data_IF_964484275514
#
_entry.id   IF_964484275514
#
_cell.length_a   1.000
_cell.length_b   1.000
_cell.length_c   1.000
_cell.angle_alpha   90.00
_cell.angle_beta   90.00
_cell.angle_gamma   90.00
#
_symmetry.space_group_name_H-M   'P 1'
#
loop_
_entity.id
_entity.type
_entity.pdbx_description
1 polymer ?
#
# COMPACT_ATOMS: atom_id res chain seq x y z
N UNK A 1 17.51 14.66 -6.03
CA UNK A 1 16.58 14.48 -5.26
C UNK A 1 16.72 13.72 -3.59
N UNK A 2 16.76 14.28 -2.66
CA UNK A 2 16.72 13.18 -1.22
C UNK A 2 15.35 12.35 -1.18
N UNK A 3 15.72 11.15 -0.91
CA UNK A 3 14.79 9.84 -0.42
C UNK A 3 13.94 10.61 1.05
N UNK A 4 13.10 12.00 0.93
CA UNK A 4 12.35 12.03 2.02
C UNK A 4 11.16 12.62 1.93
N UNK A 5 10.43 11.54 2.51
CA UNK A 5 8.70 11.04 2.60
C UNK A 5 7.87 12.17 2.51
N UNK A 6 7.15 12.04 1.72
CA UNK A 6 5.92 13.43 1.57
C UNK A 6 4.77 13.32 2.65
N UNK A 7 4.79 12.49 3.24
CA UNK A 7 4.03 12.20 4.59
C UNK A 7 4.67 13.06 5.85
N UNK A 8 3.28 14.15 6.57
CA UNK A 8 3.74 14.40 7.40
C UNK A 8 3.84 13.53 8.76
N UNK A 9 4.87 14.02 10.07
CA UNK A 9 5.20 13.25 10.89
C UNK A 9 3.42 12.23 11.30
N UNK A 10 2.53 13.56 11.24
CA UNK A 10 0.93 12.81 11.59
C UNK A 10 0.73 11.99 10.94
N UNK A 11 0.54 11.87 9.52
CA UNK A 11 -0.05 11.12 8.91
C UNK A 11 0.90 9.68 8.61
N UNK A 12 1.91 9.99 8.84
CA UNK A 12 2.51 8.45 8.78
C UNK A 12 2.71 7.63 10.04
N UNK A 13 2.37 8.33 11.09
CA UNK A 13 2.20 8.16 12.44
C UNK A 13 0.65 7.11 12.48
N UNK A 14 0.22 7.78 12.17
CA UNK A 14 -1.77 7.51 11.73
C UNK A 14 -1.62 5.82 11.03
N UNK A 15 -0.92 5.94 9.91
CA UNK A 15 -0.97 4.80 9.11
C UNK A 15 -0.05 3.59 9.77
N UNK A 16 0.88 3.83 10.48
CA UNK A 16 1.94 3.45 11.18
C UNK A 16 0.91 2.37 11.86
N UNK A 17 -0.06 2.97 12.72
CA UNK A 17 -0.92 2.71 14.24
C UNK A 17 -1.79 1.57 13.44
N UNK A 18 -2.38 2.41 12.06
CA UNK A 18 -3.48 1.55 11.55
C UNK A 18 -3.18 0.21 11.15
N UNK A 19 -2.01 -0.09 10.77
CA UNK A 19 -1.28 -0.84 10.24
C UNK A 19 -0.92 -1.97 11.15
N UNK A 20 -1.15 -1.64 12.38
CA UNK A 20 -0.83 -2.25 13.74
C UNK A 20 0.93 -1.94 14.48
N UNK A 21 0.97 -0.79 14.32
CA UNK A 21 2.14 -0.52 14.81
C UNK A 21 3.51 -0.41 14.35
N UNK A 22 3.48 -0.51 12.50
CA UNK A 22 4.44 -0.89 11.92
C UNK A 22 5.64 0.37 11.94
N UNK A 23 6.54 -0.31 11.41
CA UNK A 23 7.32 1.04 11.36
C UNK A 23 7.68 1.19 9.68
N UNK A 24 7.80 2.45 9.22
CA UNK A 24 7.76 2.53 7.52
C UNK A 24 8.68 3.09 7.46
N UNK A 25 10.02 2.35 6.22
CA UNK A 25 11.22 2.28 5.67
C UNK A 25 11.13 2.53 4.41
N UNK A 26 11.33 3.96 3.26
CA UNK A 26 10.63 4.62 2.55
C UNK A 26 11.90 3.49 1.55
N UNK A 27 11.41 2.70 0.64
CA UNK A 27 12.04 1.51 -0.35
C UNK A 27 12.23 2.53 -1.78
N UNK A 28 11.35 3.54 -2.42
CA UNK A 28 11.33 3.99 -3.36
C UNK A 28 10.27 5.16 -3.39
N UNK A 29 10.87 6.02 -4.53
CA UNK A 29 9.69 7.57 -4.26
C UNK A 29 10.26 8.13 -5.59
N UNK A 30 9.25 8.08 -7.03
CA UNK A 30 8.99 7.87 -8.23
C UNK A 30 9.88 8.83 -8.86
N UNK A 31 9.75 10.34 -8.04
CA UNK A 31 10.78 12.08 -7.99
C UNK A 31 12.27 10.96 -8.25
N UNK A 32 12.30 10.30 -7.84
CA UNK A 32 14.30 9.64 -7.47
C UNK A 32 14.27 8.75 -8.47
N UNK A 33 13.49 7.73 -8.37
CA UNK A 33 13.92 6.01 -9.22
C UNK A 33 12.84 6.79 -10.25
N UNK A 34 12.61 6.99 -11.01
CA UNK A 34 11.77 7.20 -12.45
C UNK A 34 10.47 6.95 -12.01
N UNK A 35 9.49 7.27 -12.67
CA UNK A 35 7.93 6.86 -12.86
C UNK A 35 7.58 5.65 -13.93
N UNK A 36 8.10 4.33 -13.72
CA UNK A 36 8.40 2.96 -13.59
C UNK A 36 7.62 1.50 -12.87
N UNK A 37 6.99 1.42 -13.13
CA UNK A 37 6.24 -0.05 -12.77
C UNK A 37 7.60 -0.65 -12.83
N UNK A 38 8.57 -1.29 -13.59
CA UNK A 38 9.90 -2.04 -13.73
C UNK A 38 10.51 -1.82 -12.85
N UNK A 39 10.84 -0.59 -12.59
CA UNK A 39 11.86 0.10 -11.92
C UNK A 39 11.58 -0.43 -9.81
N UNK A 40 10.40 -0.47 -9.78
CA UNK A 40 9.36 0.07 -8.78
C UNK A 40 9.11 -1.62 -8.20
N UNK A 41 8.75 -2.65 -9.12
CA UNK A 41 8.90 -4.01 -9.35
C UNK A 41 10.07 -4.92 -8.82
N UNK A 42 11.00 -4.63 -9.34
CA UNK A 42 12.08 -4.73 -9.26
C UNK A 42 13.13 -4.88 -7.83
N UNK A 43 12.32 -3.46 -7.24
CA UNK A 43 12.71 -2.65 -5.66
C UNK A 43 11.88 -3.34 -4.89
N UNK A 44 10.61 -3.70 -5.15
CA UNK A 44 9.78 -3.79 -4.05
C UNK A 44 9.13 -5.22 -3.84
N UNK A 45 9.32 -5.94 -4.98
CA UNK A 45 9.00 -7.21 -5.52
C UNK A 45 9.31 -7.89 -4.12
N UNK A 46 10.55 -8.22 -3.54
CA UNK A 46 11.12 -9.16 -2.68
C UNK A 46 11.49 -8.43 -1.08
N UNK A 47 10.53 -7.99 -0.57
CA UNK A 47 11.07 -6.59 0.36
C UNK A 47 9.65 -7.10 1.66
N UNK A 48 8.75 -8.19 1.27
CA UNK A 48 7.96 -8.01 2.21
C UNK A 48 6.49 -7.29 1.85
N UNK A 49 5.97 -7.40 3.42
CA UNK A 49 4.55 -6.18 3.62
C UNK A 49 5.18 -5.07 3.11
N UNK A 50 4.54 -4.13 2.02
CA UNK A 50 4.82 -2.91 1.42
C UNK A 50 3.58 -2.06 1.69
N UNK A 51 3.71 -0.66 1.89
CA UNK A 51 2.48 -0.01 1.45
C UNK A 51 2.89 0.95 0.69
N UNK A 52 1.99 1.23 -0.82
CA UNK A 52 2.28 2.24 -1.77
C UNK A 52 1.41 3.50 -1.18
N UNK A 53 1.59 4.45 -0.96
CA UNK A 53 1.20 5.69 -0.73
C UNK A 53 1.36 6.63 -2.81
N UNK A 54 0.42 7.02 -2.78
CA UNK A 54 0.36 7.80 -3.53
C UNK A 54 -0.60 9.17 -3.40
N UNK A 55 0.31 10.46 -3.89
CA UNK A 55 -0.49 11.59 -3.20
C UNK A 55 -0.73 12.21 -4.60
N UNK A 56 -2.03 12.30 -4.34
CA UNK A 56 -3.17 13.28 -5.36
C UNK A 56 -3.33 15.14 -4.76
N UNK A 57 -3.77 15.94 -5.55
CA UNK A 57 -3.51 17.33 -5.22
C UNK A 57 -4.59 17.26 -3.75
N UNK A 58 -5.89 16.67 -3.96
CA UNK A 58 -6.81 16.76 -2.23
C UNK A 58 -6.92 15.17 -1.95
N UNK A 59 -6.25 14.07 -2.61
CA UNK A 59 -6.58 13.11 -1.48
C UNK A 59 -5.15 12.13 -1.75
N UNK A 60 -4.95 11.57 -0.26
CA UNK A 60 -3.65 9.97 -0.37
C UNK A 60 -4.66 9.20 -0.63
N UNK A 61 -4.07 8.32 -1.59
CA UNK A 61 -4.53 7.11 -1.59
C UNK A 61 -3.53 6.21 -1.60
N UNK A 62 -3.88 4.80 -1.49
CA UNK A 62 -2.81 3.87 -1.09
C UNK A 62 -3.12 2.37 -1.17
N UNK A 63 -2.45 1.69 -1.73
CA UNK A 63 -2.49 0.29 -1.58
C UNK A 63 -1.30 -0.49 -0.27
N UNK A 64 -1.92 -1.36 0.75
CA UNK A 64 -0.92 -1.53 1.41
C UNK A 64 -0.96 -3.54 1.08
N UNK A 65 -0.42 -4.02 0.94
CA UNK A 65 -0.14 -5.55 -0.04
C UNK A 65 0.52 -6.51 1.30
N UNK A 66 -0.33 -6.86 2.13
CA UNK A 66 -0.17 -7.93 2.73
C UNK A 66 0.18 -9.92 2.27
N UNK A 67 1.79 -9.91 2.30
CA UNK A 67 1.80 -11.45 2.15
C UNK A 67 0.99 -12.26 3.62
N UNK A 68 0.27 -13.46 2.69
CA UNK A 68 0.29 -14.52 3.24
C UNK A 68 0.87 -15.55 3.70
N UNK A 69 0.95 -16.77 4.23
CA UNK A 69 1.78 -17.55 4.07
C UNK A 69 1.20 -18.68 3.48
N UNK A 70 0.27 -18.79 2.76
CA UNK A 70 0.34 -19.15 1.21
C UNK A 70 0.29 -18.93 0.28
N UNK A 71 1.37 -17.87 -0.19
CA UNK A 71 1.85 -17.11 -1.27
C UNK A 71 0.64 -16.50 -2.30
N UNK A 72 -0.69 -16.53 -1.60
CA UNK A 72 -1.75 -14.79 -1.96
C UNK A 72 -1.45 -13.75 -1.26
N UNK A 73 -1.38 -12.97 -1.54
CA UNK A 73 -1.57 -11.52 -1.20
C UNK A 73 -3.04 -10.50 -1.26
N UNK A 74 -3.01 -10.40 0.32
CA UNK A 74 -4.67 -9.55 0.24
C UNK A 74 -3.78 -7.95 0.09
N UNK A 75 -4.60 -7.08 -0.57
CA UNK A 75 -4.25 -5.99 -1.01
C UNK A 75 -5.44 -5.33 -0.08
N UNK A 76 -4.99 -3.93 1.06
CA UNK A 76 -5.84 -3.36 1.24
C UNK A 76 -6.00 -2.01 0.87
N UNK A 77 -6.33 -1.55 -0.08
CA UNK A 77 -6.13 -0.37 -0.53
C UNK A 77 -7.27 0.76 0.56
N UNK A 78 -6.60 1.63 0.75
CA UNK A 78 -7.08 3.06 1.32
C UNK A 78 -7.15 4.46 1.20
N UNK A 79 -8.22 5.09 1.53
CA UNK A 79 -8.13 6.38 0.69
C UNK A 79 -7.66 7.13 2.42
N UNK A 80 -7.12 8.28 2.32
CA UNK A 80 -6.59 8.88 3.39
C UNK A 80 -7.55 9.99 3.41
N UNK A 81 -8.33 10.56 3.77
CA UNK A 81 -9.29 12.22 3.57
C UNK A 81 -9.13 12.54 5.02
N UNK A 82 -7.99 13.74 5.26
CA UNK A 82 -7.69 14.72 6.62
C UNK A 82 -7.32 13.92 7.78
N UNK A 83 -8.53 13.20 8.61
CA UNK A 83 -8.05 11.97 9.08
C UNK A 83 -8.74 10.79 9.63
N UNK A 84 -9.42 10.41 8.85
CA UNK A 84 -10.18 9.01 8.28
C UNK A 84 -9.49 8.62 7.81
N UNK A 85 -9.47 7.35 7.94
CA UNK A 85 -8.53 6.44 7.02
C UNK A 85 -9.96 5.20 6.06
N UNK A 86 -10.42 5.39 5.56
CA UNK A 86 -11.16 4.34 4.63
C UNK A 86 -10.67 3.39 4.13
N UNK A 87 -10.95 2.26 4.22
CA UNK A 87 -10.29 1.09 3.32
C UNK A 87 -11.12 0.05 2.83
N UNK A 88 -10.71 -0.41 1.69
CA UNK A 88 -11.47 -1.57 0.37
C UNK A 88 -10.48 -2.90 0.72
N UNK A 89 -10.48 -3.99 1.37
CA UNK A 89 -9.97 -5.24 1.43
C UNK A 89 -10.24 -5.74 -0.63
N UNK A 90 -9.10 -6.01 -1.10
CA UNK A 90 -9.28 -6.71 -2.84
C UNK A 90 -8.21 -8.12 -2.35
N UNK A 91 -8.88 -9.04 -2.96
CA UNK A 91 -7.88 -10.37 -2.80
C UNK A 91 -8.85 -11.43 -2.84
N UNK A 92 -7.98 -12.77 -2.91
CA UNK A 92 -6.29 -12.79 -3.26
C UNK A 92 -5.92 -12.18 -4.63
N UNK A 93 -4.58 -11.18 -4.69
CA UNK A 93 -4.16 -10.93 -6.07
C UNK A 93 -2.95 -10.49 -5.67
N UNK A 94 -2.18 -10.54 -7.16
CA UNK A 94 -0.59 -10.39 -6.71
C UNK A 94 -0.08 -8.92 -6.42
N UNK A 95 0.91 -8.61 -6.41
CA UNK A 95 1.55 -7.46 -5.99
C UNK A 95 1.61 -6.49 -7.92
N UNK A 96 2.08 -7.10 -8.64
CA UNK A 96 2.11 -7.35 -10.15
C UNK A 96 0.63 -6.49 -10.56
N UNK A 97 -0.35 -7.13 -10.35
CA UNK A 97 -1.63 -7.06 -10.64
C UNK A 97 -1.96 -5.20 -10.64
N UNK A 98 -1.31 -4.36 -9.71
CA UNK A 98 -1.60 -3.25 -8.91
C UNK A 98 -1.01 -2.05 -10.20
N UNK A 99 -0.02 -2.68 -10.91
CA UNK A 99 0.71 -1.93 -11.60
C UNK A 99 0.90 -2.42 -13.03
N UNK A 100 0.22 -3.15 -13.78
CA UNK A 100 -0.19 -4.11 -14.97
C UNK A 100 -1.51 -3.59 -15.48
N UNK A 101 -1.02 -2.78 -16.67
CA UNK A 101 -2.34 -2.22 -17.66
C UNK A 101 -2.89 -2.96 -18.09
N UNK A 102 -3.30 -4.41 -17.81
CA UNK A 102 -4.09 -4.64 -19.22
C UNK A 102 -5.38 -5.54 -18.27
N UNK A 103 -6.00 -5.51 -16.90
CA UNK A 103 -7.05 -6.37 -17.08
C UNK A 103 -8.21 -5.51 -16.76
N UNK A 104 -9.16 -5.10 -17.73
CA UNK A 104 -10.46 -4.49 -17.40
C UNK A 104 -11.41 -4.86 -15.95
N UNK A 105 -11.05 -5.52 -15.23
CA UNK A 105 -11.82 -6.11 -14.14
C UNK A 105 -10.72 -5.89 -12.88
N UNK A 106 -9.39 -5.08 -13.03
CA UNK A 106 -8.74 -4.80 -11.82
C UNK A 106 -9.05 -3.99 -11.30
N UNK A 107 -9.61 -4.06 -9.59
CA UNK A 107 -10.35 -2.73 -8.77
C UNK A 107 -9.17 -1.59 -8.56
N UNK A 108 -8.36 -1.62 -9.50
CA UNK A 108 -6.92 -0.71 -8.86
C UNK A 108 -6.32 -0.90 -9.75
N UNK A 109 -5.69 0.05 -10.44
CA UNK A 109 -4.68 0.00 -11.49
C UNK A 109 -3.93 1.61 -10.68
N UNK A 110 -2.42 1.33 -11.04
CA UNK A 110 -1.47 2.59 -10.81
C UNK A 110 -0.44 2.33 -12.12
N UNK A 111 -1.02 3.53 -13.53
CA UNK A 111 0.01 4.03 -14.20
C UNK A 111 1.05 5.12 -13.46
N UNK A 112 2.02 5.01 -13.55
CA UNK A 112 3.36 5.54 -13.40
C UNK A 112 3.37 6.46 -14.19
N UNK A 113 3.31 6.01 -15.50
CA UNK A 113 3.68 6.94 -16.87
C UNK A 113 2.99 8.25 -17.04
N UNK A 114 1.56 8.12 -16.85
CA UNK A 114 0.43 8.73 -17.39
C UNK A 114 0.45 9.52 -15.85
N UNK A 115 1.06 9.10 -14.84
CA UNK A 115 0.46 9.57 -13.30
C UNK A 115 -0.80 9.03 -12.78
N UNK A 116 -1.29 8.08 -13.30
CA UNK A 116 -2.87 8.40 -12.76
C UNK A 116 -3.27 6.88 -12.18
N UNK A 117 -4.21 7.51 -11.22
CA UNK A 117 -5.00 6.08 -10.77
C UNK A 117 -6.35 5.33 -11.09
N UNK A 118 -6.36 4.47 -11.51
CA UNK A 118 -7.34 3.55 -11.90
C UNK A 118 -7.89 2.99 -10.89
N UNK A 119 -9.03 3.06 -10.35
CA UNK A 119 -10.08 2.14 -9.11
C UNK A 119 -11.62 2.30 -9.65
N UNK A 120 -12.49 1.10 -9.32
CA UNK A 120 -13.14 0.81 -9.99
C UNK A 120 -14.26 1.22 -8.82
N UNK A 121 -15.28 1.73 -9.55
CA UNK A 121 -16.67 2.72 -9.37
C UNK A 121 -16.86 2.22 -7.98
N UNK A 122 -16.81 0.97 -7.92
CA UNK A 122 -17.56 0.02 -6.59
C UNK A 122 -16.81 0.43 -5.00
N UNK A 123 -15.60 -0.07 -5.91
CA UNK A 123 -14.06 0.45 -4.69
C UNK A 123 -14.18 1.51 -4.47
N UNK A 124 -14.19 3.09 -5.72
CA UNK A 124 -13.73 4.55 -5.15
C UNK A 124 -15.33 4.64 -3.90
N UNK A 125 -16.37 4.13 -4.39
CA UNK A 125 -17.48 4.10 -3.18
C UNK A 125 -17.34 4.02 -1.75
N UNK A 126 -16.70 2.90 -1.75
CA UNK A 126 -16.49 2.54 -0.14
C UNK A 126 -15.15 3.27 0.53
N UNK A 127 -14.61 3.71 -0.41
CA UNK A 127 -13.14 4.66 -0.11
C UNK A 127 -13.79 6.06 0.31
N UNK A 128 -14.92 6.04 -0.60
CA UNK A 128 -15.02 7.77 -0.46
C UNK A 128 -14.65 8.85 -1.41
N UNK A 129 -14.13 8.38 -2.58
CA UNK A 129 -12.99 9.05 -3.65
C UNK A 129 -14.24 9.36 -4.89
N UNK A 130 -14.20 10.43 -5.49
CA UNK A 130 -15.00 11.16 -6.29
C UNK A 130 -14.57 10.03 -7.48
N UNK A 131 -15.80 9.62 -8.28
CA UNK A 131 -15.91 8.60 -9.48
C UNK A 131 -15.10 9.32 -11.10
N UNK A 132 -13.99 9.33 -10.42
CA UNK A 132 -12.93 10.00 -11.47
C UNK A 132 -11.73 9.67 -11.41
N UNK A 133 -10.92 9.28 -13.07
CA UNK A 133 -9.25 8.91 -12.52
C UNK A 133 -8.54 9.88 -12.06
N UNK A 134 -7.83 9.15 -10.80
CA UNK A 134 -7.06 10.33 -9.88
C UNK A 134 -5.66 10.58 -10.66
N UNK A 135 -5.63 11.66 -10.94
CA UNK A 135 -4.31 12.22 -11.32
C UNK A 135 -3.48 12.38 -9.89
N UNK A 136 -2.06 12.33 -10.37
CA UNK A 136 -0.87 11.81 -8.91
C UNK A 136 0.27 13.12 -9.17
N UNK A 137 0.91 13.46 -8.26
CA UNK A 137 1.96 14.50 -8.06
C UNK A 137 3.41 13.22 -7.74
N UNK A 138 3.09 12.74 -6.78
CA UNK A 138 4.27 11.76 -6.40
C UNK A 138 3.88 10.37 -5.72
N UNK A 139 4.26 8.93 -5.95
CA UNK A 139 4.24 7.82 -5.41
C UNK A 139 5.42 7.41 -4.76
N UNK A 140 5.32 6.88 -3.94
CA UNK A 140 6.29 6.44 -2.62
C UNK A 140 5.85 5.11 -1.91
N UNK A 141 6.94 4.21 -2.12
CA UNK A 141 6.47 2.74 -1.43
C UNK A 141 7.55 2.39 -0.45
N UNK A 142 6.97 2.67 1.06
CA UNK A 142 7.48 1.79 1.82
C UNK A 142 7.39 0.26 2.15
N UNK A 143 8.19 0.20 2.94
CA UNK A 143 8.39 -1.27 3.56
C UNK A 143 7.29 -1.18 5.24
N UNK A 144 6.98 -2.27 5.36
CA UNK A 144 6.38 -2.18 6.73
C UNK A 144 6.61 -3.34 7.40
N UNK A 145 7.78 -2.60 8.45
CA UNK A 145 8.37 -3.66 9.24
C UNK A 145 7.45 -3.90 10.33
N UNK A 146 7.41 -5.22 10.97
CA UNK A 146 6.51 -5.25 12.35
C UNK A 146 7.50 -4.64 12.82
N UNK A 147 7.13 -4.37 14.37
CA UNK A 147 7.77 -4.57 15.73
C UNK A 147 7.39 -5.71 16.19
N UNK A 148 8.69 -6.50 15.71
CA UNK A 148 8.42 -8.46 16.81
C UNK A 148 7.98 -7.66 18.01
N UNK A 149 7.07 -7.52 18.64
CA UNK A 149 6.51 -8.13 19.81
C UNK A 149 6.68 -9.06 20.25
N UNK A 150 7.81 -10.08 20.77
CA UNK A 150 7.52 -11.60 21.36
C UNK A 150 6.76 -12.03 21.59
N UNK A 151 5.22 -11.72 21.88
CA UNK A 151 4.47 -12.04 22.07
C UNK A 151 3.62 -12.99 21.61
N UNK A 152 3.67 -13.74 20.06
CA UNK A 152 3.03 -13.89 18.53
C UNK A 152 3.79 -15.30 19.04
N UNK A 153 5.01 -15.76 19.04
CA UNK A 153 5.67 -16.97 19.58
C UNK A 153 5.19 -17.36 20.31
N UNK A 154 4.96 -16.94 21.70
CA UNK A 154 4.42 -17.96 22.80
C UNK A 154 2.48 -18.11 22.82
N UNK A 155 2.05 -17.36 21.81
CA UNK A 155 0.63 -17.76 21.61
C UNK A 155 0.41 -19.22 20.67
N UNK A 156 1.65 -19.20 19.91
CA UNK A 156 2.04 -20.75 18.77
C UNK A 156 2.38 -21.67 19.83
N UNK A 157 3.27 -21.33 20.97
CA UNK A 157 3.68 -22.63 21.44
C UNK A 157 2.96 -22.37 22.73
N UNK A 158 1.77 -21.93 23.03
CA UNK A 158 0.86 -22.72 24.27
C UNK A 158 -0.62 -23.40 23.71
N UNK A 159 -0.37 -23.05 22.38
CA UNK A 159 -1.53 -23.78 22.13
C UNK A 159 -1.28 -25.17 21.52
N UNK A 160 0.61 -25.72 21.28
CA UNK A 160 0.63 -27.12 20.90
C UNK A 160 1.43 -27.84 22.05
N UNK A 161 1.64 -27.07 23.42
CA UNK A 161 1.89 -27.31 24.66
C UNK A 161 1.30 -27.74 25.43
N UNK A 162 0.43 -28.88 24.97
CA UNK A 162 -0.64 -29.84 26.12
C UNK A 162 0.29 -30.89 27.06
N UNK A 163 0.45 -30.85 27.98
CA UNK A 163 0.80 -31.48 28.88
C UNK A 163 0.11 -32.04 30.42
#
# INVERSE_FOLDING_TARGET
MAMTTCLTWMQEKKLQNYFGDKQFSLLYKASVHEFSSESLLQRCSKQGPTITVIYSEDHIVGAYVQKSYLEDYFIILFAFQETAISECKIGPCQLSMLFRESDRNSEFNINLEKKEVAISINTMDKLGLPQCCISFQECEIFRCEGRFNQITLYRVLFMFGGF
#
